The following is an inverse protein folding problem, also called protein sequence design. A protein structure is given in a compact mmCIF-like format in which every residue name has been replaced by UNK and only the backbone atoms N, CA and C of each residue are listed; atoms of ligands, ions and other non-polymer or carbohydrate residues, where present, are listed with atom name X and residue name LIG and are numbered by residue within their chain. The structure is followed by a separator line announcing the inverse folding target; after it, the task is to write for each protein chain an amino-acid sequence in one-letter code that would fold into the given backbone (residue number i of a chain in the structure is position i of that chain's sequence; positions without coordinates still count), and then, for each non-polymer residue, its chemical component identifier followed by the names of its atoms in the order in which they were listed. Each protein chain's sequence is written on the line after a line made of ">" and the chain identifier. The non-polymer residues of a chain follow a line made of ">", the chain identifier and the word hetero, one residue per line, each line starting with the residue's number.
data_IF_488896115617
#
_entry.id   IF_488896115617
#
_cell.length_a   1.000
_cell.length_b   1.000
_cell.length_c   1.000
_cell.angle_alpha   90.00
_cell.angle_beta   90.00
_cell.angle_gamma   90.00
#
_symmetry.space_group_name_H-M   'P 1'
#
loop_
_entity.id
_entity.type
_entity.pdbx_description
1 polymer ?
#
# COMPACT_ATOMS: atom_id res chain seq x y z
N UNK A 1 8.77 -17.29 -27.37
CA UNK A 1 9.63 -16.72 -28.06
C UNK A 1 10.85 -17.43 -27.63
N UNK A 2 11.78 -17.49 -28.44
CA UNK A 2 13.17 -18.21 -28.62
C UNK A 2 14.12 -17.56 -27.88
N UNK A 3 15.45 -17.95 -27.98
CA UNK A 3 16.53 -17.29 -27.21
C UNK A 3 17.01 -16.01 -28.09
N UNK A 4 17.31 -16.39 -29.56
CA UNK A 4 17.86 -14.89 -30.41
C UNK A 4 17.00 -13.88 -30.32
N UNK A 5 15.61 -14.18 -30.11
CA UNK A 5 14.64 -12.64 -30.20
C UNK A 5 14.95 -12.24 -28.49
N UNK A 6 15.18 -12.85 -27.28
CA UNK A 6 15.43 -12.45 -26.06
C UNK A 6 16.84 -11.69 -26.01
N UNK A 7 17.81 -12.01 -26.76
CA UNK A 7 19.41 -11.56 -26.98
C UNK A 7 19.53 -10.42 -27.16
N UNK A 8 18.30 -9.87 -28.46
CA UNK A 8 18.63 -8.56 -29.18
C UNK A 8 17.36 -7.58 -28.27
N UNK A 9 16.34 -8.24 -27.64
CA UNK A 9 15.11 -7.57 -27.53
C UNK A 9 14.69 -7.38 -25.78
N UNK A 10 15.29 -8.20 -25.23
CA UNK A 10 15.43 -8.33 -23.64
C UNK A 10 16.57 -7.56 -22.91
N UNK A 11 16.74 -6.39 -21.62
CA UNK A 11 17.70 -6.22 -21.07
C UNK A 11 18.06 -7.15 -19.77
N UNK A 12 19.28 -7.10 -19.27
CA UNK A 12 19.37 -7.63 -18.10
C UNK A 12 18.51 -6.19 -17.54
N UNK A 13 17.59 -7.11 -16.00
CA UNK A 13 17.95 -7.81 -15.11
C UNK A 13 16.87 -9.30 -15.80
N UNK A 14 16.28 -9.20 -16.67
CA UNK A 14 15.07 -9.34 -17.03
C UNK A 14 15.61 -11.57 -17.70
N UNK A 15 16.86 -11.42 -18.20
CA UNK A 15 17.60 -12.41 -19.15
C UNK A 15 18.66 -11.99 -18.45
N UNK A 16 19.55 -13.39 -18.56
CA UNK A 16 21.23 -13.94 -17.97
C UNK A 16 21.99 -13.40 -19.76
N UNK A 17 23.06 -13.85 -19.47
CA UNK A 17 24.29 -13.49 -20.29
C UNK A 17 23.92 -14.25 -21.25
N UNK A 18 23.65 -15.30 -21.46
CA UNK A 18 23.05 -16.27 -22.20
C UNK A 18 21.71 -16.39 -22.87
N UNK A 19 20.86 -15.28 -22.09
CA UNK A 19 19.69 -15.23 -23.23
C UNK A 19 18.82 -16.36 -22.56
N UNK A 20 18.79 -16.72 -21.35
CA UNK A 20 17.76 -17.18 -20.34
C UNK A 20 16.88 -16.63 -19.79
N UNK A 21 15.60 -16.71 -19.27
CA UNK A 21 14.82 -16.32 -18.38
C UNK A 21 15.73 -16.31 -17.16
N UNK A 22 15.87 -15.31 -16.51
CA UNK A 22 16.33 -14.86 -15.03
C UNK A 22 14.91 -15.29 -14.41
N UNK A 23 14.71 -16.49 -13.74
CA UNK A 23 13.47 -16.66 -13.00
C UNK A 23 13.83 -15.90 -11.62
N UNK A 24 15.06 -15.60 -10.71
CA UNK A 24 14.88 -14.53 -10.09
C UNK A 24 14.63 -13.48 -10.37
N UNK A 25 14.53 -12.81 -11.18
CA UNK A 25 14.47 -11.35 -11.28
C UNK A 25 12.17 -11.15 -11.45
N UNK A 26 11.89 -12.84 -11.47
CA UNK A 26 10.32 -12.51 -11.49
C UNK A 26 10.01 -13.58 -10.17
N UNK A 27 11.12 -14.13 -9.45
CA UNK A 27 10.83 -14.58 -8.22
C UNK A 27 9.59 -13.46 -7.28
N UNK A 28 8.58 -14.10 -6.46
CA UNK A 28 8.26 -13.23 -5.60
C UNK A 28 8.97 -13.20 -4.52
N UNK A 29 9.39 -11.82 -3.80
CA UNK A 29 9.91 -11.58 -2.87
C UNK A 29 9.65 -11.91 -1.27
N UNK A 30 9.39 -13.21 -0.68
CA UNK A 30 9.13 -13.57 0.26
C UNK A 30 8.69 -12.72 1.61
N UNK A 31 7.48 -11.78 1.66
CA UNK A 31 7.22 -10.66 2.72
C UNK A 31 6.85 -9.36 1.81
N UNK A 32 6.81 -9.54 0.26
CA UNK A 32 6.61 -8.56 -0.56
C UNK A 32 4.59 -8.31 -0.54
N UNK A 33 4.00 -9.19 -0.57
CA UNK A 33 2.54 -8.82 -0.77
C UNK A 33 2.26 -8.88 0.84
N UNK A 34 0.99 -7.78 0.60
CA UNK A 34 0.41 -7.32 2.04
C UNK A 34 -0.71 -8.89 2.14
N UNK A 35 -0.62 -8.84 3.55
CA UNK A 35 -1.33 -10.31 4.24
C UNK A 35 -2.43 -9.72 5.45
N UNK A 36 -3.19 -10.63 5.59
CA UNK A 36 -4.27 -10.35 6.87
C UNK A 36 -3.47 -9.76 7.97
N UNK A 37 -2.17 -10.24 8.31
CA UNK A 37 -1.27 -10.50 9.41
C UNK A 37 -0.60 -9.08 9.23
N UNK A 38 -0.32 -8.89 8.10
CA UNK A 38 0.04 -7.13 7.87
C UNK A 38 -1.03 -5.92 8.23
N UNK A 39 -1.86 -6.52 7.73
CA UNK A 39 -3.44 -4.90 7.88
C UNK A 39 -3.32 -5.32 9.54
N UNK A 40 -3.53 -6.19 10.76
CA UNK A 40 -3.84 -6.71 11.67
C UNK A 40 -2.12 -5.82 12.73
N UNK A 41 -1.02 -5.60 11.87
CA UNK A 41 0.12 -5.20 12.53
C UNK A 41 -0.08 -3.37 12.08
N UNK A 42 -0.45 -3.53 10.85
CA UNK A 42 -1.06 -2.05 10.46
C UNK A 42 -1.75 -0.93 11.84
N UNK A 43 -2.52 -1.75 12.20
CA UNK A 43 -3.85 -1.39 12.43
C UNK A 43 -3.20 -1.08 14.39
N UNK A 44 -2.42 -2.35 14.79
CA UNK A 44 -1.65 -2.19 15.82
C UNK A 44 -1.05 -1.07 16.53
N UNK A 45 -0.03 -0.38 14.77
CA UNK A 45 0.87 0.37 14.77
C UNK A 45 0.21 1.65 14.84
N UNK A 46 -1.51 1.79 14.38
CA UNK A 46 -2.12 2.58 14.08
C UNK A 46 -2.31 3.55 15.61
N UNK A 47 -2.39 2.03 16.28
CA UNK A 47 -2.99 2.10 18.04
C UNK A 47 -2.07 2.54 18.51
N UNK A 48 -0.71 2.47 18.55
CA UNK A 48 0.64 2.14 19.34
C UNK A 48 1.08 3.98 18.83
N UNK A 49 1.28 3.78 16.92
CA UNK A 49 1.97 5.13 17.47
C UNK A 49 1.20 6.50 16.32
N UNK A 50 0.19 6.11 15.62
CA UNK A 50 -1.15 7.33 15.51
C UNK A 50 -1.11 7.29 14.14
N UNK A 51 -1.62 7.66 13.26
CA UNK A 51 -2.05 7.59 11.94
C UNK A 51 -0.48 9.10 11.44
N UNK A 52 0.46 8.91 10.22
CA UNK A 52 1.63 9.37 9.96
C UNK A 52 2.48 8.76 10.59
N UNK A 53 2.70 8.27 11.65
CA UNK A 53 3.88 7.98 12.22
C UNK A 53 4.35 6.25 11.65
N UNK A 54 4.73 6.41 10.18
CA UNK A 54 4.84 5.45 9.76
C UNK A 54 6.03 4.86 9.54
N UNK A 55 7.36 5.70 9.98
CA UNK A 55 8.57 5.52 10.03
C UNK A 55 8.98 4.25 11.30
N UNK A 56 7.90 4.88 12.78
CA UNK A 56 7.94 3.94 13.73
C UNK A 56 7.22 2.34 13.54
N UNK A 57 5.90 2.75 12.76
CA UNK A 57 5.27 1.26 12.20
C UNK A 57 6.13 0.44 11.49
N UNK A 58 7.23 0.72 10.41
CA UNK A 58 7.86 0.39 9.78
C UNK A 58 8.78 -0.39 10.51
N UNK A 59 9.52 0.16 11.60
CA UNK A 59 10.70 -0.36 11.92
C UNK A 59 10.20 -1.17 13.29
N UNK A 60 9.41 -0.93 13.39
CA UNK A 60 8.77 -2.25 15.23
C UNK A 60 7.73 -3.02 14.42
N UNK A 61 6.77 -2.79 13.17
CA UNK A 61 6.14 -3.89 13.43
C UNK A 61 6.08 -4.49 11.75
N UNK A 62 6.04 -3.31 10.72
CA UNK A 62 6.25 -3.88 9.43
C UNK A 62 7.83 -3.57 8.35
N UNK A 63 9.00 -4.37 9.20
CA UNK A 63 10.19 -4.27 8.99
C UNK A 63 10.67 -4.37 7.40
N UNK A 64 9.29 -4.96 6.64
CA UNK A 64 9.85 -5.46 5.24
C UNK A 64 8.65 -4.63 4.46
N UNK A 65 7.88 -3.91 4.96
CA UNK A 65 7.23 -3.24 4.43
C UNK A 65 7.89 -1.64 4.19
N UNK A 66 7.59 -0.92 2.60
CA UNK A 66 8.04 0.59 2.44
C UNK A 66 6.95 1.49 3.00
N UNK A 67 7.61 2.62 3.46
CA UNK A 67 6.59 3.69 4.44
C UNK A 67 5.72 4.03 3.48
N UNK A 68 5.78 4.09 2.16
CA UNK A 68 5.07 4.21 0.79
C UNK A 68 3.91 3.98 1.29
N UNK A 69 4.01 2.53 1.32
CA UNK A 69 3.05 1.44 1.12
C UNK A 69 2.12 1.37 2.43
N UNK A 70 3.12 1.12 3.06
CA UNK A 70 2.20 1.60 4.59
C UNK A 70 1.08 2.78 4.50
N UNK A 71 1.79 4.05 3.95
CA UNK A 71 0.70 4.92 4.03
C UNK A 71 -0.62 4.91 3.00
N UNK A 72 -0.47 4.19 1.95
CA UNK A 72 -1.35 3.61 0.68
C UNK A 72 -2.16 2.65 1.56
N UNK A 73 -2.24 1.63 2.49
CA UNK A 73 -2.59 0.84 3.18
C UNK A 73 -3.42 1.49 4.06
N UNK A 74 -2.89 2.69 4.75
CA UNK A 74 -3.79 3.48 5.67
C UNK A 74 -4.90 4.46 5.15
N UNK A 75 -4.17 4.88 3.65
CA UNK A 75 -5.43 5.77 2.82
C UNK A 75 -6.35 4.49 2.41
N UNK A 76 -6.58 2.49 2.61
CA UNK A 76 -7.31 1.92 2.24
C UNK A 76 -8.13 1.44 3.21
N UNK A 77 -7.44 1.75 4.62
CA UNK A 77 -8.13 1.35 5.66
C UNK A 77 -9.22 2.18 6.34
N UNK A 78 -8.85 3.84 6.33
CA UNK A 78 -9.72 4.85 6.30
C UNK A 78 -10.49 5.15 5.60
N UNK A 79 -10.38 4.40 4.19
CA UNK A 79 -11.45 4.68 2.68
C UNK A 79 -11.08 5.93 2.37
N UNK A 80 -10.08 7.28 2.78
CA UNK A 80 -9.81 8.27 1.96
C UNK A 80 -8.24 8.67 0.98
N UNK A 81 -8.14 9.02 0.29
CA UNK A 81 -7.11 9.40 -0.15
C UNK A 81 -6.10 10.20 0.52
N UNK A 82 -6.33 11.34 1.11
CA UNK A 82 -5.70 12.57 2.13
C UNK A 82 -5.91 11.74 3.26
N UNK A 83 -5.42 11.44 4.12
CA UNK A 83 -5.23 11.23 5.61
C UNK A 83 -4.51 12.12 6.57
N UNK A 84 -4.46 13.48 5.92
CA UNK A 84 -3.59 14.30 6.93
C UNK A 84 -4.92 14.80 7.98
N UNK A 85 -6.19 14.59 7.79
CA UNK A 85 -7.24 14.82 8.85
C UNK A 85 -7.02 14.30 9.97
N UNK A 86 -6.58 13.00 9.79
CA UNK A 86 -6.21 11.97 10.67
C UNK A 86 -5.16 11.59 11.42
N UNK A 87 -4.09 12.66 11.20
CA UNK A 87 -2.53 12.73 11.96
C UNK A 87 -2.76 12.45 13.05
N UNK A 88 -2.51 11.09 13.35
CA UNK A 88 -2.20 11.47 15.22
C UNK A 88 -3.10 10.67 15.65
N UNK A 89 -4.18 9.90 15.09
CA UNK A 89 -5.27 9.15 15.43
C UNK A 89 -4.85 7.72 15.88
N UNK A 90 -5.12 7.47 17.17
CA UNK A 90 -4.47 6.10 17.96
C UNK A 90 -5.86 5.12 18.13
N UNK A 91 -7.33 5.42 17.96
CA UNK A 91 -8.38 4.81 18.10
C UNK A 91 -8.87 3.96 17.13
N UNK A 92 -8.06 2.42 17.09
CA UNK A 92 -8.28 1.88 16.12
C UNK A 92 -9.88 1.26 15.73
N UNK A 93 -10.53 1.32 17.22
CA UNK A 93 -12.01 1.08 17.18
C UNK A 93 -12.63 2.39 16.26
N UNK A 94 -11.97 3.25 15.86
CA UNK A 94 -13.06 4.40 14.93
C UNK A 94 -12.64 3.66 13.43
N UNK A 95 -11.82 3.29 13.17
CA UNK A 95 -11.19 2.63 11.51
C UNK A 95 -12.24 2.55 10.87
N UNK A 96 -13.44 1.74 11.06
CA UNK A 96 -14.38 1.03 10.60
C UNK A 96 -15.42 1.90 10.20
N UNK A 97 -15.69 2.95 11.25
CA UNK A 97 -16.68 4.14 11.47
C UNK A 97 -16.28 5.32 10.58
N UNK A 98 -14.84 5.83 10.42
CA UNK A 98 -14.07 6.38 9.30
C UNK A 98 -14.76 6.21 8.08
N UNK A 99 -13.91 4.91 7.79
CA UNK A 99 -13.84 3.71 6.59
C UNK A 99 -15.56 4.34 5.97
N UNK A 100 -16.39 3.73 6.87
CA UNK A 100 -17.65 3.97 5.98
C UNK A 100 -18.38 5.29 5.92
N UNK A 101 -17.93 6.53 7.28
CA UNK A 101 -18.35 7.79 7.03
C UNK A 101 -17.76 8.61 5.28
N UNK A 102 -15.97 7.67 4.92
CA UNK A 102 -15.67 8.59 4.02
C UNK A 102 -16.43 7.82 2.51
N UNK A 103 -16.62 6.16 2.56
CA UNK A 103 -17.21 5.83 1.28
C UNK A 103 -18.58 6.37 1.47
N UNK A 104 -19.27 6.79 2.41
CA UNK A 104 -20.60 7.63 1.49
C UNK A 104 -20.33 8.82 1.50
N UNK A 105 -19.54 10.01 2.04
CA UNK A 105 -19.29 10.82 1.30
C UNK A 105 -18.57 11.41 0.28
N UNK A 106 -18.11 9.90 -0.38
CA UNK A 106 -17.55 9.56 -2.11
C UNK A 106 -18.74 9.25 -2.38
N UNK A 107 -19.18 8.60 -2.63
CA UNK A 107 -20.65 8.19 -3.20
C UNK A 107 -21.59 9.29 -3.32
N UNK A 108 -21.94 10.33 -2.00
CA UNK A 108 -22.93 11.20 -2.34
C UNK A 108 -22.31 11.89 -3.10
N UNK A 109 -20.68 12.48 -3.45
CA UNK A 109 -20.49 13.58 -3.95
C UNK A 109 -19.86 13.05 -5.25
N UNK A 110 -20.51 11.82 -6.05
CA UNK A 110 -19.42 11.33 -7.03
C UNK A 110 -17.72 11.45 -6.77
N UNK A 111 -17.19 11.23 -6.38
CA UNK A 111 -15.50 11.64 -6.18
C UNK A 111 -15.27 9.78 -5.31
N UNK A 112 -16.18 8.67 -5.28
CA UNK A 112 -15.59 7.29 -4.92
C UNK A 112 -14.70 6.94 -6.20
N UNK A 113 -13.71 6.40 -6.03
CA UNK A 113 -12.98 5.87 -6.97
C UNK A 113 -11.68 4.57 -6.37
N UNK A 114 -12.39 3.40 -7.04
CA UNK A 114 -11.43 2.35 -6.50
C UNK A 114 -11.48 1.88 -5.49
N UNK A 115 -12.85 2.37 -4.49
CA UNK A 115 -13.05 1.76 -3.01
C UNK A 115 -12.08 3.39 -1.88
N UNK A 116 -11.95 4.18 -2.66
CA UNK A 116 -11.28 5.62 -1.53
C UNK A 116 -12.51 6.65 -2.29
N UNK A 117 -12.44 7.46 -1.32
CA UNK A 117 -12.87 8.70 -1.51
C UNK A 117 -11.84 9.98 -1.75
N UNK A 118 -12.04 10.26 -2.68
CA UNK A 118 -10.86 11.43 -2.98
C UNK A 118 -11.24 12.61 -2.45
N UNK A 119 -10.97 13.16 -1.27
CA UNK A 119 -11.77 14.28 -0.47
C UNK A 119 -10.47 15.05 -0.64
N UNK A 120 -10.17 15.60 -1.77
CA UNK A 120 -9.11 16.61 -1.82
C UNK A 120 -10.39 18.12 -2.38
N UNK A 121 -9.96 19.27 -2.58
CA UNK A 121 -10.60 20.19 -2.85
C UNK A 121 -10.16 20.37 -4.35
N UNK A 122 -11.04 20.31 -5.79
CA UNK A 122 -10.53 20.74 -6.88
C UNK A 122 -10.29 22.23 -6.54
N UNK A 123 -9.19 22.84 -7.12
CA UNK A 123 -8.85 24.52 -6.94
C UNK A 123 -9.18 24.62 -8.46
#
# INVERSE_FOLDING_TARGET
>A
MNREIRLKLCSPPIIDQQGNINHAYFADIPGAHWSENDEDLLIQGIERYGVGNYDQISKHLLPNKDIIEIRLRTCMLLGAHNIDEFKGLKDSNKIADIKTKNLNAGKKTGKLKYGIYLNYNLN
#
